data_IF_481215390275
#
_entry.id   IF_481215390275
#
_cell.length_a   1.000
_cell.length_b   1.000
_cell.length_c   1.000
_cell.angle_alpha   90.00
_cell.angle_beta   90.00
_cell.angle_gamma   90.00
#
_symmetry.space_group_name_H-M   'P 1'
#
loop_
_entity.id
_entity.type
_entity.pdbx_description
1 polymer ?
#
# COMPACT_ATOMS: atom_id res chain seq x y z
N UNK A 1 -16.48 -8.44 -12.57
CA UNK A 1 -15.89 -9.64 -12.87
C UNK A 1 -14.44 -9.49 -13.11
N UNK A 2 -13.56 -8.88 -13.81
CA UNK A 2 -12.11 -9.38 -13.84
C UNK A 2 -11.44 -8.65 -12.99
N UNK A 3 -11.68 -7.79 -12.30
CA UNK A 3 -11.23 -7.44 -11.39
C UNK A 3 -10.98 -8.06 -9.89
N UNK A 4 -12.64 -9.27 -9.95
CA UNK A 4 -12.97 -10.01 -8.51
C UNK A 4 -11.71 -11.16 -9.15
N UNK A 5 -12.01 -11.64 -10.41
CA UNK A 5 -11.57 -12.93 -10.30
C UNK A 5 -9.94 -12.37 -10.15
N UNK A 6 -9.17 -11.53 -10.51
CA UNK A 6 -8.13 -11.56 -10.25
C UNK A 6 -7.51 -11.27 -8.68
N UNK A 7 -8.30 -10.61 -7.90
CA UNK A 7 -8.29 -10.59 -6.44
C UNK A 7 -8.86 -11.85 -5.94
N UNK A 8 -9.73 -12.24 -6.16
CA UNK A 8 -9.50 -13.41 -6.17
C UNK A 8 -8.34 -14.71 -5.79
N UNK A 9 -7.99 -14.75 -6.75
CA UNK A 9 -6.32 -15.56 -7.26
C UNK A 9 -5.42 -15.12 -6.47
N UNK A 10 -5.16 -13.68 -6.56
CA UNK A 10 -4.04 -12.71 -6.12
C UNK A 10 -3.86 -13.02 -4.79
N UNK A 11 -5.49 -12.48 -3.77
CA UNK A 11 -5.30 -12.12 -2.57
C UNK A 11 -6.09 -13.25 -1.85
N UNK A 12 -7.28 -13.62 -2.21
CA UNK A 12 -8.25 -14.34 -1.48
C UNK A 12 -7.84 -15.89 -1.52
N UNK A 13 -6.85 -16.20 -2.41
CA UNK A 13 -6.05 -17.70 -2.64
C UNK A 13 -4.86 -17.61 -2.37
N UNK A 14 -4.07 -16.77 -2.86
CA UNK A 14 -2.66 -17.12 -3.31
C UNK A 14 -1.96 -15.88 -1.46
N UNK A 15 -2.40 -15.09 -1.65
CA UNK A 15 -2.24 -13.95 -0.56
C UNK A 15 -2.24 -15.16 0.78
N UNK A 16 -3.83 -15.18 1.08
CA UNK A 16 -3.81 -16.54 2.02
C UNK A 16 -3.00 -17.71 2.08
N UNK A 17 -2.58 -18.13 1.35
CA UNK A 17 -1.59 -19.37 1.28
C UNK A 17 0.13 -18.87 2.07
N UNK A 18 0.33 -18.04 2.29
CA UNK A 18 1.33 -17.09 2.91
C UNK A 18 1.04 -16.24 4.08
N UNK A 19 -0.44 -16.02 4.58
CA UNK A 19 -0.43 -15.47 5.77
C UNK A 19 -0.68 -13.64 5.20
N UNK A 20 -1.01 -13.68 4.14
CA UNK A 20 -0.89 -12.02 3.62
C UNK A 20 0.70 -11.59 3.32
N UNK A 21 1.49 -12.66 3.05
CA UNK A 21 2.63 -12.21 2.38
C UNK A 21 2.37 -12.17 1.13
N UNK A 22 1.75 -10.75 0.53
CA UNK A 22 1.64 -10.59 -1.22
C UNK A 22 2.61 -11.40 -1.82
N UNK A 23 2.56 -12.74 -2.41
CA UNK A 23 3.51 -13.14 -3.77
C UNK A 23 3.03 -12.45 -4.85
N UNK A 24 4.58 -12.12 -5.19
CA UNK A 24 4.08 -11.48 -6.83
C UNK A 24 4.65 -11.86 -8.21
N UNK A 25 5.69 -13.24 -7.90
CA UNK A 25 6.35 -13.43 -9.04
C UNK A 25 5.64 -15.64 -9.22
N UNK A 26 5.01 -15.61 -10.29
CA UNK A 26 4.67 -16.81 -10.35
C UNK A 26 5.28 -17.45 -11.42
N UNK A 27 5.08 -18.76 -12.15
CA UNK A 27 5.09 -19.84 -12.82
C UNK A 27 3.92 -19.97 -13.97
N UNK A 28 3.57 -19.37 -15.12
CA UNK A 28 2.46 -20.29 -15.92
C UNK A 28 1.53 -20.87 -15.38
N UNK A 29 1.94 -21.81 -14.62
CA UNK A 29 1.02 -22.76 -13.88
C UNK A 29 0.20 -21.46 -12.41
N UNK A 30 0.58 -20.93 -11.75
CA UNK A 30 0.41 -19.69 -10.84
C UNK A 30 0.86 -20.49 -9.99
N UNK A 31 2.28 -21.01 -9.80
CA UNK A 31 3.01 -21.50 -8.61
C UNK A 31 3.83 -20.05 -7.94
N UNK A 32 3.88 -19.89 -6.72
CA UNK A 32 4.51 -18.99 -6.73
C UNK A 32 6.16 -19.05 -6.57
N UNK A 33 6.95 -18.09 -7.10
CA UNK A 33 8.30 -18.33 -7.15
C UNK A 33 9.09 -17.46 -6.17
N UNK A 34 9.28 -18.18 -4.72
CA UNK A 34 9.72 -17.33 -3.73
C UNK A 34 11.85 -17.13 -3.90
N UNK A 35 12.08 -18.00 -4.96
CA UNK A 35 13.69 -17.54 -4.88
C UNK A 35 13.56 -17.06 -6.32
N UNK A 36 12.91 -15.87 -7.17
CA UNK A 36 12.63 -14.79 -7.88
C UNK A 36 13.63 -13.92 -7.60
N UNK A 37 14.56 -13.25 -8.87
CA UNK A 37 15.61 -12.36 -9.08
C UNK A 37 15.36 -11.65 -9.91
N UNK A 38 15.11 -10.21 -9.58
CA UNK A 38 14.18 -9.76 -11.21
C UNK A 38 14.82 -8.16 -11.00
N UNK A 39 14.44 -6.95 -11.12
CA UNK A 39 14.70 -5.73 -11.59
C UNK A 39 13.96 -5.52 -10.44
N UNK A 40 15.23 -4.59 -9.31
CA UNK A 40 14.66 -4.34 -8.20
C UNK A 40 13.65 -2.97 -8.25
N UNK A 41 13.50 -2.01 -9.09
CA UNK A 41 12.25 -1.47 -9.58
C UNK A 41 11.20 -1.57 -9.50
N UNK A 42 10.94 -2.48 -10.33
CA UNK A 42 9.35 -3.19 -10.95
C UNK A 42 9.55 -4.32 -10.47
N UNK A 43 9.90 -5.46 -10.13
CA UNK A 43 9.92 -6.91 -9.87
C UNK A 43 11.01 -7.11 -8.50
N UNK A 44 10.85 -6.64 -7.67
CA UNK A 44 11.73 -6.89 -5.81
C UNK A 44 11.30 -8.30 -5.91
N UNK A 45 12.68 -8.70 -5.57
CA UNK A 45 12.65 -10.21 -4.76
C UNK A 45 11.77 -10.07 -3.26
N UNK A 46 11.26 -11.22 -3.06
CA UNK A 46 10.76 -11.52 -1.67
C UNK A 46 8.87 -10.72 -1.43
N UNK A 47 9.17 -10.05 -0.77
CA UNK A 47 7.67 -9.14 -0.52
C UNK A 47 8.03 -8.02 -0.64
N UNK A 48 6.53 -6.86 -0.83
CA UNK A 48 6.53 -5.63 -0.91
C UNK A 48 5.41 -5.34 -0.21
N UNK A 49 5.46 -4.55 1.15
CA UNK A 49 4.97 -4.11 1.69
C UNK A 49 3.66 -2.70 1.61
N UNK A 50 4.31 -2.36 0.65
CA UNK A 50 3.80 -0.79 -0.27
C UNK A 50 2.17 -1.67 -1.35
N UNK A 51 2.83 -2.97 -1.52
CA UNK A 51 1.96 -3.48 -2.73
C UNK A 51 0.83 -4.21 -1.92
N UNK A 52 0.87 -4.55 -0.90
CA UNK A 52 -0.21 -5.43 0.30
C UNK A 52 -1.22 -4.51 0.68
N UNK A 53 -0.36 -3.00 0.70
CA UNK A 53 -1.37 -2.08 1.10
C UNK A 53 -2.26 -1.65 0.38
N UNK A 54 -1.48 -1.38 -0.79
CA UNK A 54 -2.32 -0.96 -2.00
C UNK A 54 -3.00 -1.96 -2.65
N UNK A 55 -3.17 -3.61 -2.43
CA UNK A 55 -4.14 -4.43 -2.22
C UNK A 55 -5.05 -4.31 -1.02
N UNK A 56 -4.71 -3.47 -0.24
CA UNK A 56 -5.77 -3.76 0.76
C UNK A 56 -7.02 -2.28 0.75
N UNK A 57 -6.46 -1.17 0.02
CA UNK A 57 -7.49 -0.26 -0.39
C UNK A 57 -8.41 -0.80 -1.94
N UNK A 58 -7.95 -1.30 -2.49
CA UNK A 58 -8.17 -1.57 -4.01
C UNK A 58 -9.04 -3.10 -3.87
N UNK A 59 -8.87 -4.03 -2.67
CA UNK A 59 -10.17 -5.00 -2.05
C UNK A 59 -11.59 -4.02 -1.50
N UNK A 60 -11.02 -3.27 -0.75
CA UNK A 60 -12.26 -2.22 0.00
C UNK A 60 -12.95 -1.78 -1.26
N UNK A 61 -12.72 -1.09 -1.97
CA UNK A 61 -13.06 -0.19 -2.86
C UNK A 61 -13.41 -1.15 -4.00
N UNK A 62 -13.14 -2.29 -4.41
CA UNK A 62 -14.22 -2.96 -5.04
C UNK A 62 -14.95 -4.23 -4.02
N UNK A 63 -14.83 -3.82 -3.18
CA UNK A 63 -15.99 -4.49 -2.24
C UNK A 63 -17.39 -3.38 -2.30
N UNK A 64 -16.89 -2.65 -1.92
CA UNK A 64 -18.18 -1.27 -2.36
C UNK A 64 -18.81 -1.28 -3.63
N UNK A 65 -18.04 -1.21 -4.73
CA UNK A 65 -18.71 -1.45 -6.15
C UNK A 65 -19.24 -2.02 -6.38
N UNK A 66 -18.75 -3.38 -5.63
CA UNK A 66 -19.24 -4.95 -5.81
C UNK A 66 -20.65 -5.08 -5.01
N UNK A 67 -21.23 -3.87 -4.69
CA UNK A 67 -22.39 -3.95 -3.87
C UNK A 67 -22.30 -4.70 -2.66
N UNK A 68 -20.76 -4.99 -1.97
CA UNK A 68 -20.51 -5.92 -1.07
C UNK A 68 -21.08 -6.80 -0.82
N UNK A 69 -21.02 -7.52 -1.88
CA UNK A 69 -21.73 -8.82 -2.22
C UNK A 69 -20.09 -10.23 -1.45
N UNK A 70 -18.82 -9.66 -2.16
CA UNK A 70 -17.64 -10.60 -1.62
C UNK A 70 -17.11 -10.29 -0.24
N UNK A 71 -18.09 -11.46 1.12
CA UNK A 71 -17.35 -11.17 2.14
C UNK A 71 -16.30 -11.28 3.05
N UNK A 72 -15.91 -11.85 1.80
CA UNK A 72 -13.93 -12.46 2.59
C UNK A 72 -13.47 -10.42 2.38
N UNK A 73 -14.01 -9.98 1.32
CA UNK A 73 -12.82 -8.65 1.24
C UNK A 73 -12.42 -7.70 2.33
N UNK A 74 -12.86 -7.54 2.81
CA UNK A 74 -13.15 -6.43 4.58
C UNK A 74 -12.05 -7.02 5.23
N UNK A 75 -11.97 -8.70 5.32
CA UNK A 75 -11.24 -9.41 5.91
C UNK A 75 -9.65 -9.79 5.66
N UNK A 76 -10.05 -9.52 4.51
CA UNK A 76 -8.40 -9.93 3.79
C UNK A 76 -7.95 -8.38 3.68
N UNK A 77 -8.39 -7.18 3.67
CA UNK A 77 -8.00 -5.97 3.41
C UNK A 77 -7.25 -5.56 4.76
N UNK A 78 -8.30 -5.99 5.97
CA UNK A 78 -7.33 -5.65 7.25
C UNK A 78 -5.98 -6.32 7.43
N UNK A 79 -6.14 -7.67 7.09
CA UNK A 79 -5.10 -8.67 7.30
C UNK A 79 -3.68 -7.99 6.43
N UNK A 80 -3.83 -8.04 5.36
CA UNK A 80 -2.67 -7.09 4.49
C UNK A 80 -2.68 -6.03 4.92
N UNK A 81 -3.53 -5.06 5.82
CA UNK A 81 -2.99 -3.85 6.30
C UNK A 81 -1.78 -4.02 7.42
N UNK A 82 -2.56 -5.13 8.33
CA UNK A 82 -2.14 -5.40 9.68
C UNK A 82 -0.62 -6.02 9.05
N UNK A 83 -0.62 -7.14 8.93
CA UNK A 83 0.46 -7.54 8.48
C UNK A 83 2.10 -6.63 8.04
N UNK A 84 1.36 -6.09 6.75
CA UNK A 84 2.40 -4.53 6.20
C UNK A 84 2.70 -3.73 7.38
N UNK A 85 1.95 -3.45 8.37
CA UNK A 85 1.85 -2.29 9.69
C UNK A 85 3.07 -3.02 10.20
N UNK A 86 2.95 -4.91 10.50
CA UNK A 86 3.41 -5.48 11.87
C UNK A 86 5.07 -5.58 11.62
N UNK A 87 5.36 -5.98 10.13
CA UNK A 87 6.77 -6.43 9.30
C UNK A 87 7.13 -5.54 8.53
N UNK A 88 6.33 -4.35 7.95
CA UNK A 88 6.76 -3.75 7.30
C UNK A 88 7.48 -2.71 8.06
N UNK A 89 7.02 -2.39 8.69
CA UNK A 89 7.03 -0.51 9.49
C UNK A 89 8.21 -0.78 10.24
N UNK A 90 9.61 0.02 10.27
CA UNK A 90 10.32 0.38 10.81
C UNK A 90 9.57 0.69 11.98
N UNK A 91 9.90 0.42 13.71
CA UNK A 91 9.23 0.79 14.30
C UNK A 91 10.62 1.38 15.46
N UNK A 92 11.83 1.51 14.76
CA UNK A 92 12.66 2.11 15.66
C UNK A 92 13.18 3.71 14.53
N UNK A 93 12.57 4.01 13.53
CA UNK A 93 12.87 4.97 12.86
C UNK A 93 11.73 5.40 12.08
N UNK A 94 11.03 4.68 11.85
CA UNK A 94 9.44 4.87 10.84
C UNK A 94 9.85 4.85 9.68
N UNK A 95 8.58 4.53 8.75
CA UNK A 95 8.16 4.43 7.68
C UNK A 95 8.46 3.24 6.70
N UNK A 96 7.90 2.69 6.14
CA UNK A 96 8.41 1.03 5.87
C UNK A 96 9.74 0.60 4.90
N UNK A 97 9.84 -0.43 5.30
CA UNK A 97 11.10 -0.86 4.13
C UNK A 97 10.48 -1.36 2.94
N UNK A 98 11.09 -1.27 2.07
CA UNK A 98 11.05 -1.34 0.59
C UNK A 98 10.46 -3.05 0.33
N UNK A 99 11.47 -3.51 0.89
CA UNK A 99 11.27 -5.35 0.69
C UNK A 99 11.54 -6.12 1.92
N UNK A 100 10.94 -6.79 2.16
CA UNK A 100 11.01 -8.38 3.04
C UNK A 100 11.82 -8.99 2.49
N UNK A 101 12.48 -10.19 2.79
CA UNK A 101 12.41 -11.54 2.60
C UNK A 101 11.26 -12.29 2.52
N UNK A 102 11.37 -13.92 2.21
CA UNK A 102 10.38 -14.99 2.80
C UNK A 102 10.16 -15.12 4.75
N UNK A 103 11.45 -14.29 5.27
CA UNK A 103 11.29 -15.08 6.88
C UNK A 103 11.12 -13.40 7.58
N UNK A 104 10.12 -12.88 6.53
CA UNK A 104 10.02 -11.34 7.60
C UNK A 104 10.84 -10.18 7.76
N UNK A 105 12.43 -10.45 7.17
CA UNK A 105 13.33 -9.56 7.33
C UNK A 105 13.20 -8.58 6.37
N UNK A 106 13.83 -7.08 6.91
CA UNK A 106 13.97 -6.22 6.16
C UNK A 106 15.31 -6.61 4.88
N UNK A 107 15.08 -6.55 3.67
CA UNK A 107 15.62 -7.01 2.63
C UNK A 107 16.41 -5.79 1.26
N UNK A 108 15.55 -5.15 1.17
CA UNK A 108 15.55 -3.47 0.93
C UNK A 108 15.03 -2.57 2.03
N UNK A 109 16.10 -1.47 2.55
CA UNK A 109 15.67 -0.86 3.83
C UNK A 109 15.51 0.89 3.39
N UNK A 110 15.42 1.13 2.02
CA UNK A 110 15.22 2.30 1.62
C UNK A 110 13.61 2.51 2.29
N UNK A 111 13.10 3.86 2.32
CA UNK A 111 11.91 4.59 2.38
C UNK A 111 11.21 4.79 1.06
N UNK A 112 10.18 4.41 0.61
CA UNK A 112 9.97 4.86 -0.73
C UNK A 112 8.76 5.64 -0.28
N UNK A 113 8.46 6.89 -1.44
CA UNK A 113 7.37 7.61 -1.37
C UNK A 113 5.79 6.70 -1.09
N UNK A 114 5.95 5.72 -2.21
CA UNK A 114 4.92 5.32 -2.90
C UNK A 114 4.20 4.80 -1.80
N UNK A 115 4.75 3.57 -0.61
CA UNK A 115 4.19 2.67 0.28
C UNK A 115 3.44 3.45 1.17
N UNK A 116 4.37 4.82 1.59
CA UNK A 116 3.68 5.49 2.63
C UNK A 116 2.22 5.79 2.22
N UNK A 117 2.13 6.24 0.92
CA UNK A 117 1.01 7.33 0.48
C UNK A 117 0.29 6.02 0.02
N UNK A 118 -0.07 4.70 -0.45
CA UNK A 118 -0.87 3.44 -0.51
C UNK A 118 -1.38 3.13 1.34
N UNK A 119 -0.67 3.40 1.84
CA UNK A 119 -0.58 3.10 3.36
C UNK A 119 -1.87 4.22 3.96
N UNK A 120 -1.73 5.66 3.68
CA UNK A 120 -2.35 6.67 4.01
C UNK A 120 -3.87 6.33 3.37
N UNK A 121 -3.85 5.97 1.73
CA UNK A 121 -5.24 5.25 1.17
C UNK A 121 -5.64 4.03 2.15
N UNK A 122 -5.19 3.07 2.45
CA UNK A 122 -5.55 2.17 2.72
C UNK A 122 -6.22 2.15 3.83
N UNK A 123 -5.42 3.09 5.10
CA UNK A 123 -5.96 3.02 6.29
C UNK A 123 -7.21 4.03 5.82
N UNK A 124 -7.63 4.99 5.29
CA UNK A 124 -8.64 5.79 4.98
C UNK A 124 -9.86 4.98 4.72
N UNK A 125 -9.36 3.99 3.92
CA UNK A 125 -10.62 3.01 3.11
C UNK A 125 -11.00 2.13 4.51
N UNK A 126 -10.17 1.63 5.42
CA UNK A 126 -10.14 0.86 6.38
C UNK A 126 -10.64 1.57 7.73
N UNK A 127 -10.63 2.65 7.98
CA UNK A 127 -11.54 3.31 8.81
C UNK A 127 -12.97 3.40 8.86
N UNK A 128 -13.01 3.70 7.03
CA UNK A 128 -14.79 3.56 6.59
C UNK A 128 -15.84 2.63 6.53
N UNK A 129 -14.54 1.02 6.38
CA UNK A 129 -15.05 -0.06 6.11
C UNK A 129 -15.45 -0.98 7.46
N UNK A 130 -14.19 -0.74 8.12
CA UNK A 130 -14.08 -1.51 9.58
C UNK A 130 -13.19 -1.06 10.50
N UNK A 131 -14.40 -0.32 10.92
CA UNK A 131 -13.76 0.88 12.09
C UNK A 131 -12.52 -0.14 13.05
N UNK A 132 -11.55 0.93 13.23
CA UNK A 132 -11.07 0.30 14.52
C UNK A 132 -9.84 1.43 15.04
N UNK A 133 -9.89 1.52 16.11
CA UNK A 133 -8.33 2.46 16.91
C UNK A 133 -7.40 2.15 15.83
N UNK A 134 -6.38 0.81 15.66
CA UNK A 134 -5.42 0.61 14.91
C UNK A 134 -5.56 1.28 13.67
N UNK A 135 -7.24 1.36 13.04
CA UNK A 135 -6.27 1.88 11.62
C UNK A 135 -6.32 3.54 12.02
N UNK A 136 -7.32 4.23 12.95
CA UNK A 136 -7.43 5.49 12.94
C UNK A 136 -5.95 6.35 13.63
N UNK A 137 -5.16 5.27 14.30
CA UNK A 137 -3.77 5.89 14.96
C UNK A 137 -3.08 5.56 13.93
N UNK A 138 -2.59 4.33 12.72
CA UNK A 138 -1.95 4.39 11.93
C UNK A 138 -1.93 5.37 11.09
N UNK A 139 -2.98 6.18 10.46
CA UNK A 139 -3.45 7.07 9.68
C UNK A 139 -2.50 8.25 10.13
N UNK A 140 -2.76 8.49 11.35
CA UNK A 140 -2.02 9.67 12.08
C UNK A 140 -0.40 9.48 11.55
N UNK A 141 0.02 8.31 12.11
CA UNK A 141 1.37 8.03 12.12
C UNK A 141 1.86 8.15 11.39
N UNK A 142 1.12 7.64 10.16
CA UNK A 142 1.49 7.56 8.29
C UNK A 142 1.79 8.75 8.62
N UNK A 143 0.71 9.78 8.36
CA UNK A 143 0.59 11.16 8.18
C UNK A 143 1.40 12.36 8.53
N UNK A 144 1.89 11.77 9.97
CA UNK A 144 2.94 12.48 10.88
C UNK A 144 4.38 12.17 10.12
N UNK A 145 4.64 10.91 9.86
CA UNK A 145 5.55 10.49 9.80
C UNK A 145 5.82 11.22 7.91
N UNK A 146 5.07 11.44 6.85
CA UNK A 146 5.26 11.47 5.42
C UNK A 146 5.43 13.18 5.57
N UNK A 147 4.80 13.84 6.59
CA UNK A 147 4.62 15.77 6.90
C UNK A 147 6.42 15.53 7.17
N UNK A 148 6.97 14.52 8.28
CA UNK A 148 8.35 14.87 9.10
C UNK A 148 8.92 14.86 7.65
N UNK A 149 9.31 13.84 7.34
CA UNK A 149 9.96 13.49 6.03
C UNK A 149 9.89 13.03 4.69
N UNK A 150 8.88 13.27 4.28
CA UNK A 150 8.71 12.95 2.73
C UNK A 150 8.64 14.44 2.39
N UNK A 151 7.90 15.26 2.71
CA UNK A 151 7.43 16.08 2.03
C UNK A 151 8.86 17.48 1.76
N UNK A 152 9.10 17.81 0.35
CA UNK A 152 10.13 18.70 0.50
C UNK A 152 9.73 19.91 0.13
N UNK A 153 9.78 20.72 1.11
CA UNK A 153 9.14 22.17 1.42
C UNK A 153 10.23 22.87 0.94
N UNK A 154 11.24 22.59 0.91
CA UNK A 154 12.44 23.27 -0.52
C UNK A 154 12.30 23.87 -2.05
N UNK A 155 11.68 22.43 -2.53
CA UNK A 155 11.27 22.22 -3.66
C UNK A 155 10.24 21.67 -4.15
N UNK A 156 9.10 21.80 -2.98
CA UNK A 156 7.82 21.20 -3.38
C UNK A 156 7.90 19.59 -3.75
N UNK A 157 6.59 18.90 -4.10
CA UNK A 157 6.42 17.54 -3.85
C UNK A 157 6.70 16.95 -2.84
N UNK A 158 7.31 15.39 -2.74
CA UNK A 158 7.64 14.50 -1.76
C UNK A 158 8.85 13.89 -2.51
N UNK A 159 9.73 13.64 -1.95
CA UNK A 159 11.29 13.06 -1.92
C UNK A 159 10.54 11.12 -2.42
N UNK A 160 11.17 10.90 -3.55
CA UNK A 160 10.97 9.56 -3.73
C UNK A 160 11.21 8.47 -3.12
N UNK A 161 12.79 8.61 -2.50
CA UNK A 161 13.61 7.85 -2.14
C UNK A 161 14.03 8.64 -0.51
N UNK A 162 14.12 7.88 0.53
CA UNK A 162 14.84 8.16 1.64
C UNK A 162 15.63 7.22 2.08
N UNK A 163 16.80 7.29 2.81
CA UNK A 163 17.62 6.00 3.17
C UNK A 163 16.44 5.22 4.42
N UNK A 164 17.32 4.36 4.87
CA UNK A 164 16.75 4.17 6.00
C UNK A 164 16.87 4.96 7.39
N UNK A 165 17.56 5.85 7.74
CA UNK A 165 17.66 7.16 8.24
C UNK A 165 17.01 8.10 7.96
N UNK A 166 16.13 7.95 6.78
CA UNK A 166 14.65 8.98 6.60
C UNK A 166 15.37 9.80 5.84
N UNK A 167 16.73 9.45 5.27
CA UNK A 167 17.75 11.23 4.87
C UNK A 167 17.43 10.87 3.11
N UNK A 168 17.01 12.22 2.76
CA UNK A 168 16.92 12.08 1.26
C UNK A 168 17.75 11.08 0.58
N UNK A 169 17.00 10.62 -0.76
CA UNK A 169 18.15 9.50 -1.62
C UNK A 169 17.64 9.36 -2.76
N UNK A 170 18.52 8.97 -3.84
CA UNK A 170 17.86 8.57 -5.24
C UNK A 170 18.72 7.32 -5.78
N UNK A 171 19.01 6.70 -5.08
CA UNK A 171 19.94 5.48 -5.29
C UNK A 171 19.01 4.71 -6.62
N UNK A 172 17.79 4.14 -6.40
CA UNK A 172 16.67 3.38 -6.89
C UNK A 172 15.67 4.70 -7.54
N UNK A 173 15.27 5.25 -7.27
CA UNK A 173 14.55 6.60 -7.69
C UNK A 173 15.22 8.07 -8.18
N UNK A 174 15.62 8.27 -9.27
CA UNK A 174 16.43 9.76 -9.22
C UNK A 174 15.36 10.70 -9.51
N UNK A 175 15.35 12.09 -8.64
CA UNK A 175 13.99 12.72 -8.90
C UNK A 175 13.01 12.53 -8.33
N UNK A 176 11.85 13.53 -9.26
CA UNK A 176 10.64 13.55 -8.54
C UNK A 176 9.62 13.58 -9.57
N UNK A 177 9.58 11.74 -10.19
CA UNK A 177 9.04 11.50 -11.45
C UNK A 177 7.47 11.39 -11.30
N UNK A 178 7.46 11.10 -9.91
CA UNK A 178 5.83 10.04 -10.02
C UNK A 178 4.62 11.78 -8.75
N UNK A 179 3.72 12.22 -9.05
CA UNK A 179 2.85 12.93 -8.47
C UNK A 179 1.46 12.25 -8.15
N UNK A 180 1.30 10.75 -8.75
CA UNK A 180 -0.13 9.97 -8.56
C UNK A 180 -0.26 9.47 -7.71
N UNK A 181 0.73 8.55 -6.65
CA UNK A 181 0.39 8.11 -5.55
C UNK A 181 0.21 9.35 -4.30
N UNK A 182 1.42 9.71 -4.58
CA UNK A 182 1.25 11.48 -3.47
C UNK A 182 -0.35 12.31 -3.56
N UNK A 183 -0.78 12.51 -4.72
CA UNK A 183 -1.72 13.87 -5.05
C UNK A 183 -2.87 12.58 -4.53
N UNK A 184 -2.97 11.19 -4.86
CA UNK A 184 -4.29 10.33 -4.53
C UNK A 184 -4.54 10.38 -3.26
N UNK A 185 -3.07 9.84 -2.38
CA UNK A 185 -2.84 10.15 -1.15
C UNK A 185 -3.56 10.95 -0.29
N UNK A 186 -3.29 12.55 -1.06
CA UNK A 186 -4.14 13.33 -0.55
C UNK A 186 -5.65 13.90 -0.77
N UNK A 187 -5.99 13.20 -1.66
CA UNK A 187 -7.39 13.23 -2.90
C UNK A 187 -8.34 12.44 -1.76
N UNK A 188 -7.62 11.39 -1.42
CA UNK A 188 -8.41 9.97 -1.08
C UNK A 188 -9.05 10.11 0.35
N UNK A 189 -8.67 10.65 1.06
CA UNK A 189 -9.43 11.02 2.36
C UNK A 189 -10.69 11.65 2.63
N UNK A 190 -10.83 12.65 1.80
CA UNK A 190 -11.73 13.85 1.40
C UNK A 190 -13.06 13.48 0.81
N UNK A 191 -13.23 12.33 0.29
CA UNK A 191 -14.20 11.66 -0.40
C UNK A 191 -14.73 10.15 0.49
N UNK A 192 -16.25 9.81 -0.13
CA UNK A 192 -16.40 8.92 0.68
C UNK A 192 -15.40 7.68 0.02
N UNK A 193 -15.53 6.59 0.78
CA UNK A 193 -14.60 5.44 0.81
C UNK A 193 -15.78 4.31 -0.30
N UNK A 194 -16.63 4.74 -1.37
CA UNK A 194 -17.74 3.72 -1.66
C UNK A 194 -17.20 3.96 -3.47
N UNK A 195 -16.51 4.31 -3.62
CA UNK A 195 -16.13 4.09 -5.14
C UNK A 195 -14.78 4.78 -6.03
N UNK A 196 -14.65 5.01 -6.93
CA UNK A 196 -13.43 5.71 -7.20
C UNK A 196 -13.58 7.14 -6.87
N UNK A 197 -11.97 7.53 -6.97
CA UNK A 197 -11.78 8.97 -6.91
C UNK A 197 -12.58 9.86 -7.52
N UNK A 198 -12.40 9.89 -9.05
CA UNK A 198 -13.12 10.23 -10.22
C UNK A 198 -14.46 10.60 -9.67
N UNK A 199 -15.08 9.73 -9.56
CA UNK A 199 -16.65 9.63 -9.27
C UNK A 199 -16.86 10.37 -7.88
N UNK A 200 -16.33 10.19 -7.22
CA UNK A 200 -16.09 11.14 -5.43
C UNK A 200 -16.01 12.55 -6.18
N UNK A 201 -15.02 13.20 -6.71
CA UNK A 201 -15.31 14.36 -6.77
C UNK A 201 -16.24 14.78 -8.02
N UNK A 202 -16.73 13.95 -8.61
CA UNK A 202 -18.03 14.83 -9.74
C UNK A 202 -19.07 14.83 -9.26
N UNK A 203 -19.50 14.14 -7.78
CA UNK A 203 -20.30 13.84 -7.03
C UNK A 203 -20.65 14.80 -5.84
N UNK A 204 -18.90 15.63 -5.13
CA UNK A 204 -19.14 16.60 -4.69
C UNK A 204 -19.22 18.12 -5.42
N UNK A 205 -19.14 18.01 -6.52
CA UNK A 205 -19.37 19.33 -6.94
C UNK A 205 -20.98 19.49 -7.27
N UNK A 206 -21.93 18.59 -7.62
CA UNK A 206 -23.57 18.52 -7.61
C UNK A 206 -24.11 18.32 -6.42
N UNK A 207 -23.58 18.83 -5.31
CA UNK A 207 -23.47 19.43 -4.09
C UNK A 207 -23.22 20.60 -3.39
#
# INVERSE_FOLDING_TARGET
EKAERIADLIINRRARETGFRVGEHFDENWNLLKDYRGNEMFRPSGTTPGHALEWSRLILQLYALGGREKTWMPGAAEELFAQSMALGWDHEKGGFFYTLDWNDKPAKRSKLWWPMAEAAGASAFLIHHVPSDMHESSYRLIWDTIAANFLDRDKGGWREELTEDLKPASTIFPGKGDIYHALQACLIPLYPAEGSLTKGIIDSQET
#
